data_IF_000053953981
#
_entry.id   IF_000053953981
#
_cell.length_a   1.000
_cell.length_b   1.000
_cell.length_c   1.000
_cell.angle_alpha   90.00
_cell.angle_beta   90.00
_cell.angle_gamma   90.00
#
_symmetry.space_group_name_H-M   'P 1'
#
loop_
_entity.id
_entity.type
_entity.pdbx_description
1 polymer ?
#
# COMPACT_ATOMS: atom_id res chain seq x y z
N UNK A 1 -54.45 33.61 -89.29
CA UNK A 1 -53.50 32.41 -89.95
C UNK A 1 -52.31 31.86 -89.12
N UNK A 2 -52.18 30.82 -89.58
CA UNK A 2 -50.96 29.76 -89.07
C UNK A 2 -49.78 30.69 -87.79
N UNK A 3 -49.34 29.87 -86.85
CA UNK A 3 -48.44 28.99 -86.29
C UNK A 3 -46.56 29.85 -86.18
N UNK A 4 -46.18 29.46 -85.09
CA UNK A 4 -45.70 27.99 -84.72
C UNK A 4 -45.27 29.15 -82.92
N UNK A 5 -45.31 27.62 -82.07
CA UNK A 5 -44.46 27.50 -80.76
C UNK A 5 -43.17 27.55 -80.73
N UNK A 6 -42.52 27.75 -79.62
CA UNK A 6 -42.05 28.43 -78.67
C UNK A 6 -40.47 28.26 -78.15
N UNK A 7 -40.19 29.02 -77.03
CA UNK A 7 -38.95 28.86 -76.10
C UNK A 7 -39.00 28.99 -74.76
N UNK A 8 -39.25 27.93 -74.00
CA UNK A 8 -39.39 28.51 -72.54
C UNK A 8 -37.75 27.81 -72.33
N UNK A 9 -36.87 28.54 -71.37
CA UNK A 9 -36.34 27.96 -70.29
C UNK A 9 -35.65 28.82 -69.18
N UNK A 10 -36.64 29.13 -67.97
CA UNK A 10 -36.29 28.49 -66.48
C UNK A 10 -34.78 29.03 -66.36
N UNK A 11 -35.18 29.94 -65.48
CA UNK A 11 -34.16 29.85 -64.22
C UNK A 11 -34.88 30.63 -63.29
N UNK A 12 -35.48 29.94 -62.12
CA UNK A 12 -34.85 30.02 -60.64
C UNK A 12 -35.09 29.17 -60.32
N UNK A 13 -33.86 28.09 -60.26
CA UNK A 13 -34.48 26.42 -59.52
C UNK A 13 -32.40 26.72 -58.79
N UNK A 14 -31.97 26.78 -58.16
CA UNK A 14 -30.85 26.37 -57.21
C UNK A 14 -31.43 26.25 -55.54
N UNK A 15 -32.18 25.07 -55.06
CA UNK A 15 -31.64 24.72 -53.80
C UNK A 15 -31.38 25.03 -52.97
N UNK A 16 -31.78 25.62 -51.83
CA UNK A 16 -31.32 25.95 -50.83
C UNK A 16 -30.94 24.73 -50.38
N UNK A 17 -30.38 24.18 -50.80
CA UNK A 17 -29.55 22.54 -49.88
C UNK A 17 -27.91 22.50 -50.11
N UNK A 18 -26.95 22.34 -49.52
CA UNK A 18 -25.45 22.80 -48.67
C UNK A 18 -24.60 23.78 -49.01
N UNK A 19 -26.12 24.73 -47.89
CA UNK A 19 -24.79 25.39 -46.94
C UNK A 19 -25.25 25.30 -45.74
N UNK A 20 -25.78 24.23 -45.46
CA UNK A 20 -25.53 23.40 -43.91
C UNK A 20 -24.58 23.04 -44.61
N UNK A 21 -23.08 23.24 -44.80
CA UNK A 21 -22.28 22.93 -43.92
C UNK A 21 -22.50 22.45 -42.41
N UNK A 22 -22.73 21.79 -41.88
CA UNK A 22 -23.12 20.87 -41.03
C UNK A 22 -21.61 21.48 -40.26
N UNK A 23 -21.27 22.20 -39.49
CA UNK A 23 -20.46 22.01 -38.55
C UNK A 23 -20.02 20.67 -38.59
N UNK A 24 -19.34 20.24 -39.24
CA UNK A 24 -18.73 18.38 -38.84
C UNK A 24 -18.09 18.42 -37.75
N UNK A 25 -19.59 17.78 -36.55
CA UNK A 25 -18.66 18.30 -35.10
C UNK A 25 -17.46 17.24 -35.36
N UNK A 26 -16.07 17.63 -34.89
CA UNK A 26 -15.00 17.60 -35.21
C UNK A 26 -15.24 16.25 -34.05
N UNK A 27 -14.82 14.81 -34.10
CA UNK A 27 -14.75 13.57 -33.50
C UNK A 27 -14.26 14.04 -32.78
N UNK A 28 -14.77 14.35 -31.51
CA UNK A 28 -14.12 15.14 -29.95
C UNK A 28 -14.88 14.18 -29.14
N UNK A 29 -14.23 13.77 -28.44
CA UNK A 29 -14.48 12.99 -27.52
C UNK A 29 -15.09 13.60 -25.99
N UNK A 30 -15.82 13.26 -25.24
CA UNK A 30 -16.42 13.35 -23.93
C UNK A 30 -14.77 13.59 -22.93
N UNK A 31 -14.35 15.34 -22.33
CA UNK A 31 -14.32 14.85 -21.18
C UNK A 31 -14.10 14.18 -20.05
N UNK A 32 -13.07 13.70 -19.47
CA UNK A 32 -12.76 13.36 -18.06
C UNK A 32 -14.01 14.11 -17.02
N UNK A 33 -14.40 13.44 -16.40
CA UNK A 33 -15.30 13.88 -15.40
C UNK A 33 -13.79 13.82 -14.20
N UNK A 34 -14.08 15.61 -13.73
CA UNK A 34 -13.13 15.98 -12.49
C UNK A 34 -13.62 15.29 -11.05
N UNK A 35 -14.91 14.79 -10.93
CA UNK A 35 -15.30 14.07 -9.54
C UNK A 35 -14.94 12.66 -9.74
N UNK A 36 -14.97 11.97 -10.86
CA UNK A 36 -14.38 11.30 -11.01
C UNK A 36 -12.56 11.04 -10.82
N UNK A 37 -12.24 11.92 -11.74
CA UNK A 37 -10.80 12.01 -11.40
C UNK A 37 -10.12 11.97 -9.97
N UNK A 38 -11.14 12.98 -8.95
CA UNK A 38 -10.54 13.21 -7.93
C UNK A 38 -10.76 11.82 -6.72
N UNK A 39 -11.63 11.13 -7.28
CA UNK A 39 -11.81 9.67 -6.63
C UNK A 39 -10.39 8.45 -6.99
N UNK A 40 -9.87 9.24 -8.09
CA UNK A 40 -8.37 8.40 -8.65
C UNK A 40 -7.48 9.25 -7.78
N UNK A 41 -7.33 10.19 -7.71
CA UNK A 41 -6.58 10.69 -6.81
C UNK A 41 -6.59 10.28 -5.57
N UNK A 42 -7.78 10.50 -4.42
CA UNK A 42 -7.77 9.97 -3.59
C UNK A 42 -7.51 8.70 -3.31
N UNK A 43 -7.27 7.69 -4.07
CA UNK A 43 -6.96 6.30 -4.16
C UNK A 43 -5.65 6.73 -4.22
N UNK A 44 -4.78 7.16 -4.95
CA UNK A 44 -3.42 7.55 -5.00
C UNK A 44 -2.78 8.23 -3.68
N UNK A 45 -3.51 8.86 -2.83
CA UNK A 45 -3.46 9.55 -1.57
C UNK A 45 -3.02 7.95 -0.50
N UNK A 46 -4.26 7.47 -0.67
CA UNK A 46 -4.00 6.11 0.21
C UNK A 46 -3.01 5.46 -0.09
N UNK A 47 -2.63 5.03 -1.55
CA UNK A 47 -1.62 4.10 -1.56
C UNK A 47 0.19 4.92 -1.60
N UNK A 48 0.04 6.54 -1.31
CA UNK A 48 1.38 6.99 -1.03
C UNK A 48 1.63 6.79 -0.02
N UNK A 49 0.85 6.23 0.87
CA UNK A 49 1.32 5.86 2.38
C UNK A 49 1.56 4.46 2.88
N UNK A 50 1.43 3.41 1.53
CA UNK A 50 1.69 2.13 2.01
C UNK A 50 3.42 1.88 2.02
N UNK A 51 4.59 2.80 1.42
CA UNK A 51 5.81 2.81 2.16
C UNK A 51 5.66 3.19 3.46
N UNK A 52 4.88 4.11 4.17
CA UNK A 52 4.48 4.01 5.38
C UNK A 52 4.08 3.29 6.94
N UNK A 53 3.45 2.70 6.16
CA UNK A 53 2.66 1.18 6.45
C UNK A 53 4.28 -0.12 5.94
N UNK A 54 4.58 -0.05 4.84
CA UNK A 54 5.81 -0.96 5.52
C UNK A 54 6.86 -0.48 6.45
N UNK A 55 7.18 0.40 6.37
CA UNK A 55 8.38 1.21 7.68
C UNK A 55 8.02 1.03 8.79
N UNK A 56 6.59 1.02 9.17
CA UNK A 56 6.15 0.99 10.53
C UNK A 56 6.75 -0.34 11.40
N UNK A 57 6.06 -1.86 10.26
CA UNK A 57 6.36 -2.70 10.31
C UNK A 57 7.78 -2.98 10.54
N UNK A 58 8.73 -2.94 9.44
CA UNK A 58 9.94 -3.16 9.44
C UNK A 58 10.69 -2.48 11.43
N UNK A 59 10.37 -1.64 11.24
CA UNK A 59 10.65 -0.43 12.37
C UNK A 59 9.83 -1.38 14.09
N UNK A 60 9.23 -1.70 13.71
CA UNK A 60 8.61 -2.68 14.76
C UNK A 60 9.59 -3.76 14.99
N UNK A 61 9.70 -4.97 14.30
CA UNK A 61 10.64 -5.93 14.02
C UNK A 61 12.09 -5.92 14.78
N UNK A 62 12.54 -4.55 13.56
CA UNK A 62 14.09 -3.93 14.11
C UNK A 62 14.12 -3.50 15.76
N UNK A 63 13.27 -2.78 16.20
CA UNK A 63 13.02 -2.74 17.73
C UNK A 63 13.14 -3.98 18.58
N UNK A 64 12.51 -4.85 17.95
CA UNK A 64 12.19 -6.40 18.68
C UNK A 64 13.89 -6.69 18.81
N UNK A 65 14.56 -7.36 18.06
CA UNK A 65 15.65 -7.49 17.59
C UNK A 65 16.87 -6.87 18.03
N UNK A 66 16.97 -5.37 18.56
CA UNK A 66 17.55 -4.88 19.61
C UNK A 66 17.00 -4.90 21.06
N UNK A 67 16.11 -4.75 21.51
CA UNK A 67 15.76 -5.89 22.51
C UNK A 67 15.91 -6.32 22.99
N UNK A 68 15.70 -7.80 21.87
CA UNK A 68 16.41 -9.26 22.01
C UNK A 68 17.38 -9.16 22.61
N UNK A 69 18.19 -8.50 21.55
CA UNK A 69 19.85 -8.72 22.02
C UNK A 69 20.62 -7.99 23.77
N UNK A 70 19.48 -7.28 23.83
CA UNK A 70 19.96 -6.21 24.80
C UNK A 70 19.54 -7.15 26.37
N UNK A 71 18.01 -7.75 26.42
CA UNK A 71 17.88 -8.87 27.32
C UNK A 71 18.40 -9.96 27.33
N UNK A 72 19.27 -10.68 26.40
CA UNK A 72 20.15 -11.61 25.97
C UNK A 72 21.64 -11.00 26.67
N UNK A 73 22.28 -10.12 26.47
CA UNK A 73 23.53 -9.34 27.22
C UNK A 73 22.99 -9.47 28.15
N UNK A 74 22.02 -8.50 29.10
CA UNK A 74 21.76 -8.74 30.27
C UNK A 74 21.69 -9.72 31.07
N UNK A 75 20.92 -10.47 30.38
CA UNK A 75 20.44 -11.56 31.46
C UNK A 75 21.33 -12.66 31.38
N UNK A 76 22.52 -12.50 30.63
CA UNK A 76 23.91 -13.21 30.22
C UNK A 76 24.70 -13.26 31.47
N UNK A 77 25.35 -11.43 31.73
CA UNK A 77 25.97 -10.68 32.38
C UNK A 77 25.25 -11.43 33.61
N UNK A 78 24.12 -11.36 34.12
CA UNK A 78 24.03 -11.21 35.25
C UNK A 78 23.81 -12.86 35.84
N UNK A 79 23.63 -13.55 35.25
CA UNK A 79 24.01 -15.13 34.89
C UNK A 79 25.79 -15.72 35.37
N UNK A 80 26.38 -14.47 34.93
CA UNK A 80 27.68 -14.99 35.30
C UNK A 80 28.07 -14.04 36.58
N UNK A 81 27.11 -13.06 36.79
CA UNK A 81 27.73 -11.93 38.51
C UNK A 81 27.22 -13.10 39.30
N UNK A 82 25.97 -13.95 39.55
CA UNK A 82 25.65 -14.90 40.39
C UNK A 82 26.38 -16.05 40.88
N UNK A 83 26.23 -15.72 42.15
CA UNK A 83 26.76 -17.18 42.85
C UNK A 83 26.19 -18.48 42.92
N UNK A 84 24.89 -17.81 43.58
CA UNK A 84 23.71 -19.05 42.92
C UNK A 84 23.87 -19.75 41.76
N UNK A 85 24.23 -20.97 41.52
CA UNK A 85 23.71 -22.08 40.79
C UNK A 85 22.75 -22.25 39.60
N UNK A 86 21.64 -22.23 40.49
CA UNK A 86 19.82 -22.31 40.12
C UNK A 86 19.53 -21.06 39.10
N UNK A 87 20.08 -19.52 40.32
CA UNK A 87 19.92 -18.48 39.22
C UNK A 87 20.39 -18.24 38.10
N UNK A 88 22.09 -19.15 38.40
CA UNK A 88 22.86 -17.97 37.22
C UNK A 88 22.52 -19.09 35.95
N UNK A 89 21.66 -20.59 36.13
CA UNK A 89 21.27 -21.49 35.22
C UNK A 89 20.08 -20.87 34.52
N UNK A 90 19.18 -20.02 35.27
CA UNK A 90 17.88 -19.43 34.74
C UNK A 90 18.52 -18.19 33.80
N UNK A 91 19.29 -17.56 34.55
CA UNK A 91 19.67 -16.39 33.69
C UNK A 91 19.99 -17.02 32.37
N UNK A 92 21.05 -17.78 32.03
CA UNK A 92 21.15 -18.76 31.20
C UNK A 92 20.65 -18.66 29.94
N UNK A 93 19.11 -19.76 30.30
CA UNK A 93 18.16 -19.51 29.92
C UNK A 93 17.39 -18.72 29.23
N UNK A 94 17.14 -17.46 30.15
CA UNK A 94 16.52 -16.51 29.63
C UNK A 94 17.36 -15.71 28.65
N UNK A 95 18.39 -15.54 28.96
CA UNK A 95 19.82 -15.27 27.45
C UNK A 95 18.89 -16.12 26.23
N UNK A 96 19.42 -17.10 25.99
CA UNK A 96 19.31 -17.95 24.76
C UNK A 96 17.79 -17.98 24.78
N UNK A 97 16.64 -17.81 25.40
CA UNK A 97 15.34 -17.47 24.84
C UNK A 97 15.16 -16.27 24.20
N UNK A 98 16.14 -15.17 24.95
CA UNK A 98 15.65 -13.62 24.22
C UNK A 98 16.34 -13.55 22.88
N UNK A 99 18.02 -14.51 22.55
CA UNK A 99 17.94 -14.48 21.36
C UNK A 99 17.30 -15.22 20.45
N UNK A 100 16.80 -16.20 20.92
CA UNK A 100 15.88 -17.15 20.22
C UNK A 100 14.61 -15.81 19.25
N UNK A 101 14.04 -15.27 20.40
CA UNK A 101 12.88 -14.27 20.11
C UNK A 101 13.95 -13.18 19.11
N UNK A 102 15.11 -12.66 18.99
CA UNK A 102 15.78 -11.84 17.81
C UNK A 102 16.06 -12.53 17.07
N UNK A 103 16.30 -13.90 16.98
CA UNK A 103 16.22 -14.80 15.60
C UNK A 103 15.17 -14.95 14.88
N UNK A 104 13.91 -14.87 15.85
CA UNK A 104 12.62 -14.76 15.05
C UNK A 104 12.06 -13.94 14.29
N UNK A 105 12.31 -12.47 14.96
CA UNK A 105 12.10 -11.22 14.80
C UNK A 105 13.33 -10.84 13.09
N UNK A 106 14.07 -11.48 13.57
CA UNK A 106 15.19 -10.93 12.48
C UNK A 106 14.74 -11.64 10.73
N UNK A 107 14.09 -13.21 11.13
CA UNK A 107 13.65 -14.35 9.61
C UNK A 107 12.55 -13.48 9.62
N UNK A 108 11.73 -12.82 10.07
CA UNK A 108 10.61 -12.24 10.19
C UNK A 108 10.60 -11.07 9.70
N UNK A 109 11.49 -10.08 9.48
CA UNK A 109 11.83 -8.79 9.25
C UNK A 109 12.44 -9.09 7.37
N UNK A 110 13.40 -10.48 7.44
CA UNK A 110 13.33 -11.11 5.95
C UNK A 110 12.38 -11.34 5.09
N UNK A 111 11.70 -12.03 5.69
CA UNK A 111 10.12 -11.97 4.79
C UNK A 111 9.51 -11.09 4.67
N UNK A 112 8.95 -9.95 5.19
CA UNK A 112 8.45 -8.74 5.54
C UNK A 112 8.87 -8.13 4.49
N UNK A 113 10.17 -8.06 4.25
CA UNK A 113 11.10 -7.08 3.24
C UNK A 113 10.35 -7.19 1.73
N UNK A 114 10.53 -8.50 1.35
CA UNK A 114 9.98 -8.88 -0.10
C UNK A 114 8.47 -8.44 0.05
N UNK A 115 7.49 -8.66 0.89
CA UNK A 115 6.24 -8.21 0.53
C UNK A 115 5.97 -6.64 0.37
N UNK A 116 6.62 -6.25 1.79
CA UNK A 116 6.92 -4.49 1.89
C UNK A 116 7.25 -4.12 0.88
N UNK A 117 8.14 -4.50 -0.13
CA UNK A 117 9.11 -3.64 -1.12
C UNK A 117 8.19 -4.11 -2.22
N UNK A 118 7.41 -5.20 -2.92
CA UNK A 118 6.75 -5.50 -3.80
C UNK A 118 5.36 -4.52 -3.41
N UNK A 119 4.76 -4.27 -2.39
CA UNK A 119 3.54 -3.59 -2.05
C UNK A 119 4.03 -1.52 -2.34
N UNK A 120 5.24 -2.14 -2.25
CA UNK A 120 5.78 -0.23 -1.65
C UNK A 120 6.21 -0.21 -3.69
N UNK A 121 6.78 -0.47 -4.49
CA UNK A 121 7.21 -0.31 -5.43
C UNK A 121 5.66 -0.25 -6.82
N UNK A 122 4.82 -1.60 -6.45
CA UNK A 122 3.61 -1.39 -7.12
C UNK A 122 2.73 0.03 -6.38
N UNK A 123 2.46 0.36 -5.47
CA UNK A 123 2.06 1.48 -4.86
C UNK A 123 2.38 2.73 -5.22
N UNK A 124 3.76 2.79 -5.52
CA UNK A 124 4.58 4.09 -6.40
C UNK A 124 3.79 3.96 -7.69
N UNK A 125 4.56 2.85 -8.42
CA UNK A 125 4.17 2.78 -9.94
C UNK A 125 2.58 3.64 -10.19
N UNK A 126 1.71 2.92 -9.05
CA UNK A 126 0.06 3.29 -9.54
C UNK A 126 0.32 4.92 -9.43
N UNK A 127 0.24 5.36 -8.36
CA UNK A 127 0.48 6.82 -7.68
C UNK A 127 1.27 7.49 -8.85
N UNK A 128 2.17 7.29 -9.34
CA UNK A 128 3.38 7.62 -10.42
C UNK A 128 2.42 8.06 -11.36
N UNK A 129 1.16 6.59 -11.86
CA UNK A 129 0.92 6.93 -13.39
C UNK A 129 -0.54 7.66 -13.17
N UNK A 130 -1.11 7.36 -11.82
CA UNK A 130 -2.41 8.48 -11.94
C UNK A 130 -1.99 9.66 -11.65
N UNK A 131 -0.77 9.94 -10.97
CA UNK A 131 0.00 11.92 -11.21
C UNK A 131 0.40 12.23 -12.79
N UNK A 132 0.69 11.12 -13.53
CA UNK A 132 1.28 12.20 -14.56
C UNK A 132 0.39 12.00 -15.36
N UNK A 133 -0.47 11.56 -15.75
CA UNK A 133 -2.21 11.19 -16.34
C UNK A 133 -2.79 12.49 -15.66
N UNK A 134 -2.96 12.63 -14.85
CA UNK A 134 -3.80 13.94 -14.33
C UNK A 134 -3.06 15.27 -14.65
N UNK A 135 -2.13 15.35 -13.92
CA UNK A 135 -0.92 16.40 -14.73
C UNK A 135 -1.13 16.91 -16.01
N UNK A 136 -0.83 15.56 -16.67
CA UNK A 136 -1.35 15.58 -18.50
C UNK A 136 -2.49 16.65 -18.39
N UNK A 137 -3.97 15.64 -18.00
CA UNK A 137 -4.93 16.25 -17.95
C UNK A 137 -5.15 17.76 -17.68
N UNK A 138 -4.53 18.31 -16.87
CA UNK A 138 -4.74 19.67 -16.35
C UNK A 138 -4.06 20.28 -17.53
N UNK A 139 -2.76 19.85 -17.78
CA UNK A 139 -2.07 20.73 -18.43
C UNK A 139 -2.74 20.95 -20.19
N UNK A 140 -3.28 19.91 -20.83
CA UNK A 140 -4.24 19.98 -22.16
C UNK A 140 -5.45 21.04 -21.66
N UNK A 141 -5.66 20.99 -20.42
CA UNK A 141 -7.20 21.65 -19.91
C UNK A 141 -6.98 22.63 -20.09
N UNK A 142 -5.99 23.78 -19.62
CA UNK A 142 -5.46 25.13 -18.68
C UNK A 142 -5.72 25.81 -20.27
N UNK A 143 -6.16 27.12 -20.12
CA UNK A 143 -6.12 28.25 -21.01
C UNK A 143 -6.99 28.29 -21.84
N UNK A 144 -8.28 27.94 -22.00
CA UNK A 144 -9.30 28.25 -22.71
C UNK A 144 -10.40 27.03 -22.60
N UNK A 145 -11.85 27.34 -23.19
CA UNK A 145 -13.33 26.91 -23.15
C UNK A 145 -14.20 26.17 -24.13
N UNK A 146 -13.35 26.49 -25.50
CA UNK A 146 -13.24 25.36 -26.52
C UNK A 146 -12.84 24.33 -26.27
N UNK A 147 -11.58 23.96 -25.65
CA UNK A 147 -11.16 22.16 -25.49
C UNK A 147 -10.44 22.00 -24.54
N UNK A 148 -11.39 20.99 -23.91
CA UNK A 148 -10.79 20.37 -22.62
C UNK A 148 -10.53 19.44 -22.68
N UNK A 149 -9.55 18.18 -21.93
CA UNK A 149 -9.89 16.61 -21.43
C UNK A 149 -9.97 16.73 -20.22
N UNK A 150 -10.37 17.51 -19.28
CA UNK A 150 -10.88 17.25 -18.03
C UNK A 150 -11.96 18.90 -18.13
N UNK A 151 -13.30 18.09 -16.82
CA UNK A 151 -14.40 19.15 -16.73
C UNK A 151 -14.91 18.71 -15.72
N UNK A 152 -15.20 19.76 -14.99
CA UNK A 152 -16.40 20.17 -14.33
C UNK A 152 -17.83 20.64 -14.57
N UNK A 153 -18.88 20.86 -13.12
CA UNK A 153 -19.81 21.78 -13.63
C UNK A 153 -20.12 22.86 -14.94
N UNK A 154 -20.53 22.97 -15.84
CA UNK A 154 -20.50 23.14 -16.65
C UNK A 154 -19.82 23.07 -17.89
N UNK A 155 -18.88 21.84 -18.16
CA UNK A 155 -18.31 21.48 -18.90
C UNK A 155 -17.09 22.07 -19.46
N UNK A 156 -16.61 22.45 -18.26
CA UNK A 156 -15.42 23.34 -18.13
C UNK A 156 -14.50 22.68 -17.38
N UNK A 157 -12.75 23.30 -17.20
CA UNK A 157 -12.26 22.62 -16.10
C UNK A 157 -12.62 23.85 -15.09
N UNK A 158 -12.62 23.05 -13.83
CA UNK A 158 -12.56 24.56 -12.46
C UNK A 158 -10.85 24.85 -12.49
N UNK A 159 -11.09 26.33 -12.04
CA UNK A 159 -10.29 27.57 -12.16
C UNK A 159 -8.97 27.36 -11.28
N UNK A 160 -8.92 25.88 -9.99
CA UNK A 160 -8.48 25.60 -9.28
C UNK A 160 -7.35 24.29 -9.19
N UNK A 161 -7.80 23.44 -10.32
CA UNK A 161 -7.32 22.17 -11.12
C UNK A 161 -5.46 22.58 -10.63
N UNK A 162 -5.07 23.89 -11.11
CA UNK A 162 -3.24 23.89 -11.47
C UNK A 162 -2.90 24.11 -9.77
N UNK A 163 -3.56 24.15 -9.47
CA UNK A 163 -3.59 24.66 -7.51
C UNK A 163 -3.39 23.37 -6.68
N UNK A 164 -4.62 22.40 -6.81
CA UNK A 164 -4.88 21.73 -6.32
C UNK A 164 -4.73 20.22 -6.33
N UNK A 165 -4.14 20.36 -7.75
CA UNK A 165 -4.15 18.62 -8.73
C UNK A 165 -4.96 17.67 -8.68
N UNK A 166 -6.35 18.31 -8.38
CA UNK A 166 -7.52 17.21 -8.02
C UNK A 166 -6.94 16.33 -6.48
N UNK A 167 -6.24 17.16 -5.97
CA UNK A 167 -6.00 16.03 -4.77
C UNK A 167 -5.02 15.12 -4.70
N UNK A 168 -4.71 15.08 -6.09
CA UNK A 168 -3.36 14.18 -6.10
C UNK A 168 -2.41 14.00 -5.57
N UNK A 169 -1.52 13.27 -4.94
CA UNK A 169 -0.69 13.37 -3.77
C UNK A 169 0.97 14.19 -4.41
N UNK A 170 1.60 15.14 -3.66
CA UNK A 170 2.72 16.03 -4.63
C UNK A 170 3.45 14.45 -5.35
N UNK A 171 4.13 15.58 -6.04
CA UNK A 171 5.23 14.64 -6.92
C UNK A 171 6.37 14.23 -6.40
N UNK A 172 6.57 14.55 -5.09
CA UNK A 172 7.79 13.95 -4.36
C UNK A 172 7.71 14.37 -2.70
N UNK A 173 8.25 13.72 -1.86
CA UNK A 173 8.60 13.79 -0.86
C UNK A 173 9.63 13.56 -0.09
N UNK A 174 9.81 14.31 0.94
CA UNK A 174 11.04 14.44 1.61
C UNK A 174 11.39 13.11 2.35
N UNK A 175 10.65 12.89 2.80
CA UNK A 175 10.56 12.14 3.95
C UNK A 175 9.66 10.86 4.14
N UNK A 176 9.66 9.92 4.64
CA UNK A 176 8.68 8.92 5.04
C UNK A 176 8.72 8.34 6.28
N UNK A 177 7.52 8.79 7.12
CA UNK A 177 6.95 8.94 8.42
C UNK A 177 6.33 7.58 8.43
N UNK A 178 6.84 6.30 9.48
CA UNK A 178 5.87 5.26 9.69
C UNK A 178 4.41 5.82 10.22
N UNK A 179 3.28 5.08 9.62
CA UNK A 179 1.69 4.90 9.88
C UNK A 179 1.30 3.57 10.10
N UNK A 180 0.58 3.26 11.32
CA UNK A 180 -0.43 2.57 11.42
C UNK A 180 -1.40 0.79 10.53
N UNK A 181 -1.47 2.25 9.29
CA UNK A 181 -2.44 1.36 8.40
C UNK A 181 -3.14 2.76 7.23
N UNK A 182 -4.36 2.22 6.92
CA UNK A 182 -4.59 3.50 5.46
C UNK A 182 -6.24 3.55 6.17
N UNK A 183 -6.39 4.84 5.35
CA UNK A 183 -8.29 5.23 5.11
C UNK A 183 -8.88 4.44 4.79
N UNK A 184 -9.80 3.12 6.04
CA UNK A 184 -10.41 2.30 5.33
C UNK A 184 -11.67 2.95 4.52
N UNK A 185 -12.04 4.88 4.59
CA UNK A 185 -13.39 5.05 3.89
C UNK A 185 -12.66 4.82 2.66
N UNK A 186 -11.16 5.22 2.09
CA UNK A 186 -10.51 4.37 0.56
C UNK A 186 -10.16 3.36 -0.04
N UNK A 187 -9.41 2.83 0.99
CA UNK A 187 -9.20 1.20 0.71
C UNK A 187 -9.32 0.35 1.93
N UNK A 188 -9.64 -0.44 1.93
CA UNK A 188 -9.97 -1.42 2.85
C UNK A 188 -9.43 -2.76 2.62
N UNK A 189 -9.99 -4.14 3.13
CA UNK A 189 -9.87 -5.85 3.10
C UNK A 189 -11.08 -5.69 2.48
N UNK A 190 -11.74 -5.34 1.57
CA UNK A 190 -12.78 -5.27 0.59
C UNK A 190 -12.48 -5.00 -1.12
N UNK A 191 -11.50 -3.62 -0.95
CA UNK A 191 -11.41 -3.00 -2.26
C UNK A 191 -11.27 -1.56 -1.97
N UNK A 192 -11.13 -0.37 -3.47
CA UNK A 192 -11.25 0.62 -3.38
C UNK A 192 -12.49 0.96 -3.23
N UNK A 193 -13.04 1.27 -1.87
CA UNK A 193 -14.50 1.90 -1.27
C UNK A 193 -15.06 2.76 -1.93
N UNK A 194 -14.04 3.91 -2.97
CA UNK A 194 -14.82 5.19 -3.32
C UNK A 194 -14.80 5.14 -4.88
N UNK A 195 -14.93 3.89 -5.14
CA UNK A 195 -14.86 3.29 -6.51
C UNK A 195 -16.01 1.92 -6.99
N UNK A 196 -17.05 3.11 -6.00
CA UNK A 196 -18.51 1.49 -5.84
C UNK A 196 -19.49 1.14 -7.44
N UNK A 197 -18.59 2.00 -8.83
CA UNK A 197 -19.95 1.58 -9.76
C UNK A 197 -18.82 1.59 -11.23
N UNK A 198 -19.79 1.05 -12.05
CA UNK A 198 -19.03 0.66 -13.66
C UNK A 198 -19.89 1.88 -13.96
N UNK A 199 -19.19 2.16 -14.87
CA UNK A 199 -20.03 3.40 -15.79
C UNK A 199 -18.94 4.25 -16.78
N UNK A 200 -19.66 5.56 -17.18
CA UNK A 200 -19.48 6.35 -17.74
C UNK A 200 -18.24 7.38 -16.85
N UNK A 201 -17.03 7.31 -16.90
CA UNK A 201 -16.39 7.94 -16.35
C UNK A 201 -16.12 9.70 -16.95
N UNK A 202 -16.95 10.33 -18.17
CA UNK A 202 -16.90 11.35 -18.56
C UNK A 202 -18.14 12.41 -18.07
N UNK A 203 -17.41 13.68 -18.51
CA UNK A 203 -18.44 14.78 -18.22
C UNK A 203 -19.88 14.68 -18.80
N UNK A 204 -20.74 14.97 -18.93
CA UNK A 204 -22.25 15.40 -20.08
C UNK A 204 -22.20 16.32 -20.98
N UNK A 205 -21.27 17.41 -20.20
CA UNK A 205 -21.56 18.64 -20.50
C UNK A 205 -20.63 18.90 -21.84
N UNK A 206 -19.30 18.02 -21.33
CA UNK A 206 -18.17 18.47 -22.43
C UNK A 206 -17.79 17.52 -23.35
N UNK A 207 -18.85 16.91 -24.05
CA UNK A 207 -19.08 15.65 -25.35
C UNK A 207 -18.05 15.60 -25.94
N UNK A 208 -17.83 16.84 -26.43
CA UNK A 208 -16.91 17.07 -27.82
C UNK A 208 -15.96 18.23 -27.56
N UNK A 209 -15.16 17.83 -26.32
CA UNK A 209 -13.89 19.03 -25.98
C UNK A 209 -12.67 18.42 -25.86
N UNK A 210 -12.87 17.03 -25.63
CA UNK A 210 -11.49 16.59 -25.47
C UNK A 210 -11.00 15.47 -26.93
N UNK A 211 -10.30 15.91 -27.29
CA UNK A 211 -9.16 16.01 -28.53
C UNK A 211 -8.04 14.75 -28.66
N UNK A 212 -8.40 14.17 -27.09
CA UNK A 212 -7.90 12.92 -26.87
C UNK A 212 -7.56 11.94 -27.33
N UNK A 213 -8.97 11.84 -27.41
CA UNK A 213 -9.62 10.18 -27.71
C UNK A 213 -10.14 9.95 -29.04
N UNK A 214 -9.67 11.59 -30.12
CA UNK A 214 -9.97 11.66 -31.05
C UNK A 214 -8.94 10.22 -32.19
N UNK A 215 -9.79 9.33 -32.52
CA UNK A 215 -8.71 8.77 -33.53
C UNK A 215 -9.07 8.74 -35.38
N UNK A 216 -8.12 8.54 -36.03
CA UNK A 216 -7.46 8.56 -36.99
C UNK A 216 -9.07 8.18 -38.34
N UNK A 217 -9.49 8.46 -39.13
CA UNK A 217 -10.79 8.00 -39.68
C UNK A 217 -10.43 6.72 -40.98
N UNK A 218 -9.13 7.04 -41.65
CA UNK A 218 -8.19 5.71 -42.37
C UNK A 218 -6.77 6.20 -42.39
N UNK A 219 -5.97 5.33 -42.34
CA UNK A 219 -4.49 5.03 -42.43
C UNK A 219 -3.67 6.05 -41.25
N UNK A 220 -2.99 6.98 -41.17
CA UNK A 220 -2.51 7.96 -40.16
C UNK A 220 -2.58 9.08 -40.32
N UNK A 221 -2.65 10.24 -39.58
CA UNK A 221 -3.36 12.00 -39.67
C UNK A 221 -2.02 12.40 -38.96
N UNK A 222 -1.71 13.79 -39.06
CA UNK A 222 -1.17 14.46 -38.47
C UNK A 222 -1.66 15.41 -37.06
N UNK A 223 -3.05 15.19 -36.71
CA UNK A 223 -3.59 16.02 -36.14
C UNK A 223 -4.26 15.06 -34.88
N UNK A 224 -3.81 13.80 -34.97
CA UNK A 224 -4.63 12.79 -34.79
C UNK A 224 -3.37 11.92 -33.29
N UNK A 225 -3.55 11.73 -32.13
CA UNK A 225 -3.24 10.85 -31.49
C UNK A 225 -3.14 9.33 -31.22
N UNK A 226 -4.44 8.90 -31.94
CA UNK A 226 -4.55 7.32 -31.74
C UNK A 226 -4.22 7.25 -33.45
N UNK A 227 -3.60 6.51 -34.31
CA UNK A 227 -2.97 6.27 -35.18
C UNK A 227 -3.68 4.83 -36.06
N UNK A 228 -4.63 4.61 -35.54
CA UNK A 228 -5.70 3.67 -35.32
C UNK A 228 -7.19 3.71 -35.69
N UNK A 229 -8.05 3.44 -36.56
CA UNK A 229 -9.10 3.70 -36.84
C UNK A 229 -10.38 4.09 -35.36
N UNK A 230 -9.98 2.41 -35.02
CA UNK A 230 -10.86 2.01 -33.77
C UNK A 230 -9.22 1.16 -33.27
N UNK A 231 -8.39 1.60 -32.19
CA UNK A 231 -7.35 1.25 -31.37
C UNK A 231 -8.64 0.23 -29.80
N UNK A 232 -7.76 -0.58 -29.84
CA UNK A 232 -8.22 -1.36 -28.45
C UNK A 232 -8.60 -0.63 -27.44
N UNK A 233 -8.98 -1.18 -26.72
CA UNK A 233 -9.20 -0.14 -25.06
C UNK A 233 -7.93 -0.08 -24.04
N UNK A 234 -7.82 0.87 -23.69
CA UNK A 234 -6.49 1.16 -23.48
C UNK A 234 -6.63 1.43 -22.09
N UNK A 235 -6.02 0.51 -20.61
CA UNK A 235 -6.03 1.31 -19.57
C UNK A 235 -4.79 2.33 -19.62
N UNK A 236 -5.78 3.24 -18.71
CA UNK A 236 -4.85 4.67 -17.52
C UNK A 236 -5.00 4.26 -16.63
N UNK A 237 -4.00 6.02 -16.31
CA UNK A 237 -4.13 5.60 -14.82
C UNK A 237 -3.93 4.84 -13.85
N UNK A 238 -2.63 3.68 -14.23
CA UNK A 238 -2.74 2.29 -13.39
C UNK A 238 -3.78 1.52 -13.90
N UNK A 239 -4.68 1.77 -14.71
CA UNK A 239 -5.87 0.63 -15.10
C UNK A 239 -6.97 1.23 -14.31
N UNK A 240 -7.21 2.23 -13.38
CA UNK A 240 -8.31 2.57 -12.97
C UNK A 240 -9.22 2.55 -13.38
N UNK A 241 -9.08 3.57 -14.57
CA UNK A 241 -9.95 3.69 -15.70
C UNK A 241 -9.38 2.95 -17.12
N UNK A 242 -10.12 3.10 -17.89
CA UNK A 242 -10.37 2.79 -19.23
C UNK A 242 -10.97 3.64 -20.64
N UNK A 243 -9.98 3.60 -21.51
CA UNK A 243 -10.34 4.58 -22.69
C UNK A 243 -10.66 3.85 -23.83
N UNK A 244 -11.15 4.22 -24.40
CA UNK A 244 -11.53 3.79 -26.22
C UNK A 244 -11.50 4.98 -27.10
N UNK A 245 -10.63 5.19 -27.87
CA UNK A 245 -10.68 6.39 -28.85
C UNK A 245 -11.44 6.08 -30.27
N UNK A 246 -12.09 6.78 -30.71
CA UNK A 246 -12.32 6.43 -32.22
C UNK A 246 -12.62 7.68 -33.32
N UNK A 247 -12.98 7.38 -34.26
CA UNK A 247 -13.00 8.18 -35.21
C UNK A 247 -14.26 8.51 -35.88
N UNK A 248 -15.57 8.03 -35.15
CA UNK A 248 -17.28 8.52 -35.22
C UNK A 248 -17.20 9.17 -33.51
N UNK A 249 -18.23 10.18 -33.56
CA UNK A 249 -19.21 10.62 -33.04
C UNK A 249 -19.82 9.69 -31.80
N UNK A 250 -19.38 9.72 -30.93
CA UNK A 250 -20.54 9.29 -29.53
C UNK A 250 -19.69 7.32 -29.30
N UNK A 251 -18.84 7.37 -30.36
CA UNK A 251 -18.39 5.70 -29.62
C UNK A 251 -16.88 5.82 -28.67
N UNK A 252 -16.48 7.20 -28.73
CA UNK A 252 -15.11 7.17 -27.72
C UNK A 252 -16.19 7.27 -25.91
N UNK A 253 -15.29 6.26 -25.65
CA UNK A 253 -15.64 6.11 -23.78
C UNK A 253 -14.15 6.08 -23.19
N UNK A 254 -14.93 7.12 -21.75
CA UNK A 254 -14.18 6.82 -20.31
C UNK A 254 -14.66 5.78 -19.63
N UNK A 255 -13.87 4.79 -19.41
CA UNK A 255 -15.05 3.54 -18.52
C UNK A 255 -13.95 3.76 -17.34
N UNK A 256 -14.86 4.03 -15.89
CA UNK A 256 -14.52 3.84 -14.64
C UNK A 256 -15.22 2.24 -14.41
N UNK A 257 -14.20 1.28 -13.54
CA UNK A 257 -14.39 0.17 -12.74
C UNK A 257 -14.94 -0.04 -11.65
N UNK A 258 -15.91 -0.76 -11.11
CA UNK A 258 -16.27 -1.25 -9.92
C UNK A 258 -15.54 -1.41 -9.16
N UNK A 259 -14.48 -0.83 -8.33
CA UNK A 259 -13.45 -1.80 -7.56
C UNK A 259 -13.58 -1.77 -6.05
N UNK A 260 -15.06 -1.53 -5.65
CA UNK A 260 -15.36 -1.04 -4.20
C UNK A 260 -15.06 -2.76 -3.66
N UNK A 261 -15.31 -4.20 -4.15
CA UNK A 261 -15.98 -5.19 -4.09
C UNK A 261 -14.83 -5.77 -4.94
N UNK A 262 -13.84 -5.80 -4.62
CA UNK A 262 -12.53 -6.38 -5.61
C UNK A 262 -12.46 -8.44 -4.76
N UNK A 263 -12.29 -8.02 -3.39
CA UNK A 263 -11.65 -9.24 -2.88
C UNK A 263 -12.59 -9.69 -1.42
N UNK A 264 -12.18 -10.53 -0.59
CA UNK A 264 -12.37 -10.55 0.36
C UNK A 264 -11.08 -10.83 1.63
N UNK A 265 -10.63 -9.90 2.63
CA UNK A 265 -9.77 -9.69 3.45
C UNK A 265 -8.07 -10.35 2.90
N UNK A 266 -8.50 -9.17 1.77
CA UNK A 266 -7.33 -8.02 1.21
C UNK A 266 -6.93 -9.08 -0.24
N UNK A 267 -7.60 -10.22 -0.45
CA UNK A 267 -7.19 -11.33 -1.23
C UNK A 267 -8.63 -11.16 -2.19
N UNK A 268 -7.72 -10.82 -3.84
CA UNK A 268 -9.03 -11.34 -4.83
C UNK A 268 -8.11 -12.86 -5.51
N UNK A 269 -9.23 -13.35 -5.50
CA UNK A 269 -9.15 -14.49 -6.60
C UNK A 269 -8.83 -14.10 -7.61
N UNK A 270 -7.16 -14.65 -8.80
CA UNK A 270 -7.07 -14.56 -10.20
C UNK A 270 -7.56 -13.44 -10.84
N UNK A 271 -6.16 -11.96 -9.69
CA UNK A 271 -6.39 -11.02 -10.23
C UNK A 271 -5.69 -10.85 -11.67
N UNK A 272 -6.81 -10.01 -12.57
CA UNK A 272 -6.63 -9.56 -14.09
C UNK A 272 -5.92 -8.59 -14.72
N UNK A 273 -6.50 -7.62 -13.06
CA UNK A 273 -5.96 -6.24 -13.90
C UNK A 273 -4.77 -5.43 -12.76
N UNK A 274 -4.25 -4.56 -13.25
CA UNK A 274 -3.39 -4.12 -12.13
C UNK A 274 -3.84 -3.54 -11.00
N UNK A 275 -5.01 -2.71 -10.99
CA UNK A 275 -5.46 -2.31 -9.77
C UNK A 275 -5.85 -3.64 -8.67
N UNK A 276 -6.42 -4.71 -9.28
CA UNK A 276 -6.53 -5.97 -8.57
C UNK A 276 -4.87 -6.45 -8.12
N UNK A 277 -4.01 -6.65 -9.13
CA UNK A 277 -2.68 -7.50 -8.43
C UNK A 277 -1.98 -6.41 -7.26
N UNK A 278 -2.59 -5.09 -7.68
CA UNK A 278 -2.01 -3.84 -6.39
C UNK A 278 -2.75 -4.04 -5.13
N UNK A 279 -3.80 -4.55 -5.27
CA UNK A 279 -4.57 -4.78 -3.92
C UNK A 279 -4.38 -5.92 -3.12
N UNK A 280 -3.94 -7.28 -3.64
CA UNK A 280 -3.67 -8.65 -3.05
C UNK A 280 -1.95 -8.06 -2.57
N UNK A 281 -1.14 -7.35 -3.29
CA UNK A 281 0.27 -6.85 -3.23
C UNK A 281 -0.15 -6.03 -1.83
N UNK A 282 -0.89 -5.32 -1.60
CA UNK A 282 -1.36 -4.33 -0.17
C UNK A 282 -1.58 -5.46 0.69
N UNK A 283 -2.19 -6.43 0.29
CA UNK A 283 -2.62 -7.24 1.42
C UNK A 283 -1.96 -7.93 1.81
N UNK A 284 -0.67 -8.86 1.07
CA UNK A 284 -0.07 -9.59 1.85
C UNK A 284 0.68 -7.97 2.72
N UNK A 285 1.32 -7.13 2.52
CA UNK A 285 1.87 -6.23 3.30
C UNK A 285 0.94 -6.05 4.67
N UNK A 286 0.14 -6.08 4.72
CA UNK A 286 -1.53 -6.05 5.46
C UNK A 286 -1.03 -6.58 6.60
N UNK A 287 -1.31 -7.97 6.05
CA UNK A 287 -1.10 -9.55 6.80
C UNK A 287 -0.25 -9.44 7.05
N UNK A 288 1.04 -9.76 6.75
CA UNK A 288 2.45 -9.87 7.66
C UNK A 288 2.30 -9.38 9.23
N UNK A 289 1.64 -10.18 9.79
CA UNK A 289 1.60 -10.04 10.95
C UNK A 289 2.32 -10.80 11.94
N UNK A 290 3.34 -9.95 13.44
CA UNK A 290 3.93 -10.89 13.77
C UNK A 290 3.80 -11.02 15.48
N UNK A 291 3.12 -11.93 15.96
CA UNK A 291 3.12 -12.25 17.10
C UNK A 291 4.67 -12.01 17.98
N UNK A 292 5.20 -11.15 18.13
CA UNK A 292 6.21 -10.79 18.75
C UNK A 292 6.76 -11.10 20.28
N UNK A 293 7.65 -10.80 20.69
CA UNK A 293 8.05 -11.24 21.85
C UNK A 293 8.37 -10.14 22.64
N UNK A 294 8.47 -8.60 22.03
CA UNK A 294 8.00 -7.45 23.16
C UNK A 294 8.83 -6.67 22.13
N UNK A 295 9.19 -5.34 21.97
CA UNK A 295 9.76 -4.17 21.64
C UNK A 295 10.85 -3.59 22.43
N UNK A 296 10.80 -3.97 24.03
CA UNK A 296 11.60 -3.50 24.94
C UNK A 296 12.27 -4.78 25.72
N UNK A 297 13.60 -4.53 25.99
CA UNK A 297 14.45 -5.38 26.75
C UNK A 297 13.57 -6.08 27.92
N UNK A 298 12.92 -5.15 29.12
CA UNK A 298 12.30 -5.86 29.44
C UNK A 298 10.95 -6.32 29.13
N UNK A 299 10.09 -5.98 28.41
CA UNK A 299 8.88 -7.24 27.85
C UNK A 299 9.44 -8.04 27.26
N UNK A 300 10.83 -8.46 26.72
CA UNK A 300 11.36 -9.50 25.85
C UNK A 300 11.58 -10.59 27.31
N UNK A 301 12.37 -10.14 27.94
CA UNK A 301 12.53 -10.47 29.78
C UNK A 301 10.97 -11.52 30.06
N UNK A 302 10.16 -10.38 30.60
CA UNK A 302 8.80 -11.04 30.94
C UNK A 302 8.59 -11.67 29.97
N UNK A 303 8.13 -11.73 29.06
CA UNK A 303 8.08 -12.66 28.06
C UNK A 303 8.31 -14.10 28.18
N UNK A 304 9.85 -14.05 27.91
CA UNK A 304 10.65 -15.54 27.25
C UNK A 304 10.22 -16.26 29.36
N UNK A 305 10.00 -15.54 30.68
CA UNK A 305 9.87 -15.95 31.64
C UNK A 305 8.44 -16.67 32.04
N UNK A 306 7.47 -15.51 31.12
CA UNK A 306 6.05 -16.24 31.77
C UNK A 306 5.50 -17.16 30.83
N UNK A 307 5.76 -17.23 29.93
CA UNK A 307 5.51 -18.15 28.28
C UNK A 307 6.15 -19.20 28.96
N UNK A 308 7.69 -19.34 29.87
CA UNK A 308 7.72 -20.18 30.01
C UNK A 308 8.94 -21.03 29.14
N UNK A 309 9.19 -19.91 27.89
CA UNK A 309 10.34 -20.50 26.89
C UNK A 309 11.45 -20.70 27.54
N UNK A 310 12.40 -19.64 28.75
CA UNK A 310 13.02 -20.41 30.00
C UNK A 310 13.23 -21.88 30.35
N UNK A 311 11.66 -21.77 31.28
CA UNK A 311 11.62 -22.97 31.74
C UNK A 311 11.60 -24.37 30.36
N UNK A 312 10.96 -24.38 29.66
CA UNK A 312 11.09 -25.28 28.53
C UNK A 312 12.77 -25.52 28.00
N UNK A 313 13.50 -24.63 27.89
CA UNK A 313 15.13 -24.81 27.45
C UNK A 313 16.10 -25.48 28.72
N UNK A 314 15.74 -25.23 29.52
CA UNK A 314 16.04 -25.84 31.06
C UNK A 314 15.59 -27.11 30.86
N UNK A 315 14.18 -27.29 30.88
CA UNK A 315 13.54 -28.70 30.27
C UNK A 315 14.29 -29.61 29.54
N UNK A 316 14.66 -29.27 28.46
CA UNK A 316 15.01 -29.84 27.31
C UNK A 316 16.83 -29.86 27.26
N UNK A 317 17.65 -28.91 28.00
CA UNK A 317 19.05 -29.46 28.22
C UNK A 317 19.26 -30.35 29.70
N UNK A 318 18.26 -30.23 30.36
CA UNK A 318 18.30 -31.58 31.34
C UNK A 318 18.12 -32.76 31.02
N UNK A 319 16.97 -32.93 30.35
CA UNK A 319 16.65 -34.11 29.70
C UNK A 319 17.66 -34.80 28.78
N UNK A 320 18.32 -34.07 27.67
CA UNK A 320 19.31 -34.34 26.75
C UNK A 320 20.53 -34.66 27.01
N UNK A 321 20.93 -34.11 27.97
CA UNK A 321 22.02 -34.39 29.36
C UNK A 321 21.67 -35.00 30.37
N UNK A 322 21.19 -35.60 30.29
CA UNK A 322 20.40 -36.18 31.92
C UNK A 322 21.00 -36.53 33.01
N UNK A 323 20.80 -35.04 33.00
CA UNK A 323 20.98 -33.89 34.41
C UNK A 323 20.69 -34.15 35.50
N UNK A 324 19.15 -34.74 35.32
CA UNK A 324 18.00 -34.58 36.42
C UNK A 324 16.99 -35.45 36.49
N UNK A 325 16.38 -36.30 37.03
CA UNK A 325 15.91 -37.54 36.34
C UNK A 325 14.10 -36.91 35.99
N UNK A 326 13.10 -36.90 35.66
CA UNK A 326 11.98 -37.10 35.09
C UNK A 326 10.63 -36.48 36.45
N UNK A 327 10.30 -35.66 36.50
CA UNK A 327 9.33 -34.95 37.44
C UNK A 327 7.99 -35.89 37.12
N UNK A 328 7.05 -36.00 37.84
CA UNK A 328 5.31 -36.05 37.50
C UNK A 328 4.77 -35.18 36.65
N UNK A 329 5.24 -34.00 35.93
CA UNK A 329 5.27 -33.58 35.26
C UNK A 329 5.85 -33.59 33.58
N UNK A 330 7.10 -34.11 33.91
CA UNK A 330 8.21 -34.18 32.81
C UNK A 330 9.06 -32.93 32.47
N UNK A 331 9.31 -32.18 33.54
CA UNK A 331 9.39 -30.86 33.50
C UNK A 331 11.10 -30.73 34.07
N UNK A 332 11.79 -32.37 34.05
CA UNK A 332 13.14 -32.26 34.76
C UNK A 332 13.16 -31.16 35.95
N UNK A 333 12.58 -30.66 37.32
CA UNK A 333 12.73 -29.61 37.46
C UNK A 333 12.70 -28.47 37.43
N UNK A 334 12.49 -27.89 36.44
CA UNK A 334 12.39 -26.61 35.54
C UNK A 334 11.81 -25.90 36.79
N UNK A 335 10.34 -26.28 36.88
CA UNK A 335 9.42 -24.94 37.40
C UNK A 335 9.80 -24.80 38.90
N UNK A 336 10.31 -25.82 39.85
CA UNK A 336 11.18 -26.22 41.23
C UNK A 336 12.20 -25.22 41.10
N UNK A 337 13.00 -24.64 39.72
CA UNK A 337 13.89 -23.70 39.72
C UNK A 337 13.75 -22.13 39.79
N UNK A 338 12.58 -22.63 38.82
CA UNK A 338 11.85 -21.14 38.88
C UNK A 338 11.61 -20.41 40.27
N UNK A 339 10.80 -21.39 40.77
CA UNK A 339 10.05 -20.88 41.61
C UNK A 339 11.69 -20.72 42.95
N UNK A 340 12.44 -21.45 42.95
CA UNK A 340 13.30 -21.33 43.46
C UNK A 340 14.17 -19.68 43.44
N UNK A 341 13.90 -19.63 42.36
CA UNK A 341 15.16 -18.56 41.74
C UNK A 341 14.09 -17.03 42.14
N UNK A 342 12.70 -17.05 41.91
CA UNK A 342 11.40 -16.23 41.84
C UNK A 342 11.38 -15.72 43.71
N UNK A 343 11.84 -17.02 44.32
CA UNK A 343 11.41 -16.98 46.00
C UNK A 343 9.83 -17.69 46.08
N UNK A 344 8.91 -17.09 45.66
CA UNK A 344 7.42 -17.88 45.59
C UNK A 344 7.19 -18.12 44.02
N UNK A 345 5.84 -18.60 43.66
CA UNK A 345 5.44 -18.93 42.80
C UNK A 345 4.51 -18.24 41.69
N UNK A 346 4.34 -16.54 42.73
CA UNK A 346 3.38 -15.29 42.19
C UNK A 346 4.49 -14.83 41.69
N UNK A 347 3.99 -13.95 40.28
CA UNK A 347 4.39 -12.72 39.36
C UNK A 347 6.38 -13.33 39.03
N UNK A 348 6.44 -14.32 38.85
CA UNK A 348 7.85 -14.79 39.02
C UNK A 348 8.82 -13.82 37.70
N UNK A 349 8.15 -13.85 36.45
CA UNK A 349 8.88 -12.84 36.07
C UNK A 349 9.32 -11.17 36.19
N UNK A 350 8.35 -10.56 36.92
CA UNK A 350 9.15 -9.95 37.68
C UNK A 350 10.08 -9.70 38.56
N UNK A 351 9.91 -10.68 39.51
CA UNK A 351 10.92 -11.23 40.44
C UNK A 351 12.34 -11.48 40.11
N UNK A 352 11.99 -12.36 39.42
CA UNK A 352 13.53 -12.47 38.49
C UNK A 352 13.89 -11.62 37.66
N UNK A 353 12.97 -10.61 37.31
CA UNK A 353 13.81 -9.33 36.59
C UNK A 353 14.30 -8.48 37.09
N UNK A 354 13.58 -8.10 38.41
CA UNK A 354 14.26 -7.72 39.40
C UNK A 354 15.53 -8.03 40.20
N UNK A 355 15.89 -9.18 40.19
CA UNK A 355 17.22 -9.72 40.70
C UNK A 355 17.93 -9.73 39.30
N UNK A 356 17.88 -9.94 38.12
CA UNK A 356 19.00 -9.65 37.01
C UNK A 356 18.99 -7.66 37.07
N UNK A 357 18.16 -7.26 36.95
CA UNK A 357 17.96 -6.12 37.07
C UNK A 357 19.53 -5.38 38.32
N UNK A 358 18.89 -5.78 39.55
CA UNK A 358 20.16 -5.88 40.82
C UNK A 358 20.96 -6.26 40.87
N UNK A 359 21.77 -7.25 39.89
CA UNK A 359 22.90 -7.69 40.12
C UNK A 359 23.94 -6.52 39.19
N UNK A 360 25.48 -6.24 39.78
CA UNK A 360 26.39 -5.33 39.59
C UNK A 360 26.79 -6.06 38.09
N UNK A 361 26.35 -5.47 37.04
CA UNK A 361 26.94 -6.00 35.65
C UNK A 361 27.64 -4.46 35.53
N UNK A 362 29.07 -5.46 35.56
CA UNK A 362 29.90 -4.43 34.74
C UNK A 362 29.97 -4.69 33.11
N UNK A 363 29.40 -3.19 32.42
CA UNK A 363 29.36 -3.04 31.67
C UNK A 363 30.96 -2.90 30.65
N UNK A 364 31.58 -3.71 29.59
CA UNK A 364 32.71 -3.46 29.17
C UNK A 364 32.14 -2.74 27.93
N UNK A 365 32.38 -1.42 27.86
CA UNK A 365 32.71 -0.44 26.55
C UNK A 365 33.55 -0.49 25.81
N UNK A 366 33.66 -0.21 24.70
CA UNK A 366 34.72 -0.22 23.39
C UNK A 366 35.91 0.62 23.85
N UNK A 367 35.88 1.95 24.99
CA UNK A 367 36.88 2.91 25.55
C UNK A 367 37.01 2.58 27.21
N UNK A 368 35.96 1.79 28.10
CA UNK A 368 35.57 1.98 29.77
C UNK A 368 34.75 0.53 30.06
N UNK A 369 35.26 0.47 31.09
CA UNK A 369 34.03 -0.05 31.74
C UNK A 369 33.66 0.79 32.75
N UNK A 370 32.76 0.39 32.80
CA UNK A 370 31.34 1.07 33.67
C UNK A 370 30.33 0.43 34.60
N UNK A 371 30.46 0.11 36.26
CA UNK A 371 29.61 -0.43 37.06
C UNK A 371 28.19 0.27 37.01
N UNK A 372 27.36 -0.63 36.33
CA UNK A 372 25.82 -0.24 36.81
C UNK A 372 25.38 -0.20 38.20
N UNK A 373 25.45 1.12 38.58
CA UNK A 373 25.18 1.28 40.08
C UNK A 373 23.11 1.54 40.07
#
# INVERSE_FOLDING_TARGET
MLSSKPVVRTYIGLVAALATAIQLAEPSAKAFDEAEVQKICSVATELDKIPSVALQKQEALIKEVKAAYEAELIAFLAAEAEDDANASTLYKAAAAAAGTCGAAAAAELEELQKVALLATVNAGKATGAINEFVDFLIAVSTGGTTGTCLAAVGGNPSGTNANTRLGCTPKSKADITPTAGTNTEVLDKSGYKILSSNGDGSHAQASTKCRLLKAVSAGSATSELWQRPSPPETPVMFGFLTVTAHNSAGTTAIKKLKLDTLGTDWTKANPQTEPEKLFNAIGHLIKAEYDGCGQTKDEILAHVINEGKAAQLITSVRQGAKLTEKTSKNDYGAAALLDSVAGDSKNQAEKIKTKIDSLPVTQVQADKTAEKK
#
